data_IF_632401043644
#
_entry.id   IF_632401043644
#
_cell.length_a   1.000
_cell.length_b   1.000
_cell.length_c   1.000
_cell.angle_alpha   90.00
_cell.angle_beta   90.00
_cell.angle_gamma   90.00
#
_symmetry.space_group_name_H-M   'P 1'
#
loop_
_entity.id
_entity.type
_entity.pdbx_description
1 polymer ?
#
# COMPACT_ATOMS: atom_id res chain seq x y z
N UNK A 1 -5.00 4.53 -21.47
CA UNK A 1 -4.78 3.40 -19.81
C UNK A 1 -5.76 4.82 -19.08
N UNK A 2 -7.04 4.64 -18.74
CA UNK A 2 -7.71 5.66 -17.88
C UNK A 2 -7.20 5.74 -16.75
N UNK A 3 -6.48 6.85 -16.36
CA UNK A 3 -6.06 7.41 -15.35
C UNK A 3 -7.20 7.38 -14.26
N UNK A 4 -7.47 6.52 -13.36
CA UNK A 4 -8.64 6.65 -12.54
C UNK A 4 -7.73 6.77 -11.26
N UNK A 5 -8.30 7.95 -10.42
CA UNK A 5 -7.65 8.31 -9.11
C UNK A 5 -8.43 7.39 -8.08
N UNK A 6 -6.91 6.89 -7.20
CA UNK A 6 -7.50 6.29 -6.15
C UNK A 6 -8.07 7.08 -4.67
N UNK A 7 -9.16 6.42 -4.46
CA UNK A 7 -9.79 6.95 -3.22
C UNK A 7 -9.48 6.75 -1.55
N UNK A 8 -9.67 7.64 -0.71
CA UNK A 8 -9.03 6.97 0.10
C UNK A 8 -9.67 5.75 0.93
N UNK A 9 -10.80 5.78 0.47
CA UNK A 9 -11.76 4.33 1.10
C UNK A 9 -11.27 2.81 0.42
N UNK A 10 -10.73 3.07 -0.67
CA UNK A 10 -9.56 2.66 -1.70
C UNK A 10 -8.46 1.76 -1.03
N UNK A 11 -7.63 3.10 -0.31
CA UNK A 11 -6.75 2.65 0.42
C UNK A 11 -6.95 2.21 1.67
N UNK A 12 -7.95 2.43 2.54
CA UNK A 12 -8.36 2.25 3.71
C UNK A 12 -8.88 0.51 3.73
N UNK A 13 -9.73 0.32 2.91
CA UNK A 13 -9.88 -1.62 2.42
C UNK A 13 -8.97 -2.13 2.15
N UNK A 14 -8.19 -1.98 1.34
CA UNK A 14 -6.57 -2.27 0.79
C UNK A 14 -5.78 -2.38 2.10
N UNK A 15 -5.73 -1.54 2.83
CA UNK A 15 -4.53 -1.71 3.76
C UNK A 15 -5.11 -2.89 5.04
N UNK A 16 -6.55 -2.58 5.24
CA UNK A 16 -7.20 -4.13 5.64
C UNK A 16 -6.94 -5.45 5.31
N UNK A 17 -7.66 -5.67 3.72
CA UNK A 17 -7.60 -6.90 3.37
C UNK A 17 -6.63 -7.38 2.71
N UNK A 18 -6.00 -6.54 2.11
CA UNK A 18 -4.64 -6.62 0.97
C UNK A 18 -3.79 -7.82 1.10
N UNK A 19 -3.17 -8.11 0.47
CA UNK A 19 -1.96 -8.82 0.79
C UNK A 19 -0.72 -8.28 1.22
N UNK A 20 0.35 -8.74 2.18
CA UNK A 20 1.23 -8.06 2.53
C UNK A 20 2.65 -8.95 2.21
N UNK A 21 3.57 -8.27 1.84
CA UNK A 21 4.88 -8.94 1.66
C UNK A 21 5.72 -8.26 2.71
N UNK A 22 6.29 -8.62 3.49
CA UNK A 22 7.53 -8.39 4.91
C UNK A 22 8.50 -8.21 3.63
N UNK A 23 9.06 -6.65 3.93
CA UNK A 23 10.51 -6.61 2.83
C UNK A 23 11.70 -6.20 4.22
N UNK A 24 12.62 -7.26 4.13
CA UNK A 24 13.79 -7.31 5.55
C UNK A 24 14.24 -5.49 5.26
N UNK A 25 14.47 -4.89 6.16
CA UNK A 25 14.50 -4.96 7.62
C UNK A 25 13.01 -4.50 7.84
N UNK A 26 12.27 -3.77 7.48
CA UNK A 26 11.10 -3.30 7.89
C UNK A 26 10.11 -2.25 7.12
N UNK A 27 10.11 -2.72 6.19
CA UNK A 27 8.83 -2.31 5.12
C UNK A 27 8.06 -3.70 4.57
N UNK A 28 7.07 -3.09 4.46
CA UNK A 28 5.58 -3.93 4.36
C UNK A 28 5.11 -3.05 2.67
N UNK A 29 5.14 -4.32 1.54
CA UNK A 29 4.76 -4.03 0.50
C UNK A 29 3.13 -4.54 0.73
N UNK A 30 2.64 -3.24 0.24
CA UNK A 30 1.11 -4.01 0.19
C UNK A 30 0.90 -3.92 -1.56
N UNK A 31 -0.10 -5.27 -1.59
CA UNK A 31 -0.63 -5.30 -2.88
C UNK A 31 -1.85 -5.37 -3.24
N UNK A 32 -2.54 -3.86 -4.21
CA UNK A 32 -3.86 -4.21 -4.20
C UNK A 32 -4.47 -4.01 -5.66
N UNK A 33 -5.26 -4.24 -6.14
CA UNK A 33 -5.67 -4.56 -7.15
C UNK A 33 -5.85 -3.85 -8.23
N UNK A 34 -5.40 -2.52 -7.68
CA UNK A 34 -4.90 -0.77 -8.98
C UNK A 34 -3.59 -0.28 -8.63
N UNK A 35 -3.01 -0.46 -7.36
CA UNK A 35 -1.83 0.20 -7.10
C UNK A 35 -1.17 -0.93 -6.51
N UNK A 36 -0.14 -0.86 -5.35
CA UNK A 36 1.26 -0.95 -4.63
C UNK A 36 0.98 -0.08 -3.88
N UNK A 37 1.00 -0.49 -2.40
CA UNK A 37 1.79 0.99 -1.17
C UNK A 37 3.08 0.42 -0.71
N UNK A 38 3.99 1.09 -0.18
CA UNK A 38 4.81 0.75 0.28
C UNK A 38 4.59 1.52 1.76
N UNK A 39 4.57 0.65 2.78
CA UNK A 39 4.99 1.92 4.22
C UNK A 39 5.90 0.81 4.82
N UNK A 40 6.67 1.54 5.51
CA UNK A 40 7.46 1.25 6.68
C UNK A 40 7.07 1.03 8.08
N UNK A 41 7.40 0.68 9.20
CA UNK A 41 7.22 0.25 10.39
C UNK A 41 8.08 1.32 11.30
N UNK A 42 7.74 2.56 11.91
CA UNK A 42 8.65 3.01 12.82
C UNK A 42 7.93 2.35 14.16
N UNK A 43 8.58 1.91 14.91
CA UNK A 43 8.05 1.69 16.20
C UNK A 43 6.64 0.98 16.42
N UNK A 44 5.59 1.21 16.67
CA UNK A 44 4.58 0.38 16.78
C UNK A 44 3.38 1.04 15.47
N UNK A 45 3.80 1.80 14.73
CA UNK A 45 3.10 2.52 13.84
C UNK A 45 3.67 2.28 12.29
N UNK A 46 2.48 2.27 11.34
CA UNK A 46 2.84 2.04 9.54
C UNK A 46 3.21 3.43 9.09
N UNK A 47 3.53 3.88 8.19
CA UNK A 47 3.94 5.02 7.76
C UNK A 47 3.66 4.88 5.97
N UNK A 48 2.91 5.10 5.18
CA UNK A 48 2.66 5.27 3.87
C UNK A 48 3.65 5.97 2.97
N UNK A 49 4.52 5.23 2.52
CA UNK A 49 5.44 6.29 1.94
C UNK A 49 5.60 6.41 0.48
N UNK A 50 4.89 5.30 0.04
CA UNK A 50 4.99 5.32 -1.87
C UNK A 50 3.78 4.74 -2.11
N UNK A 51 3.09 5.27 -2.98
CA UNK A 51 1.71 4.58 -3.94
C UNK A 51 1.99 4.89 -5.24
N UNK A 52 2.02 3.39 -5.72
CA UNK A 52 2.38 3.33 -7.64
C UNK A 52 1.18 2.62 -7.84
N UNK A 53 0.43 3.27 -8.71
CA UNK A 53 -0.56 2.71 -9.36
C UNK A 53 0.20 1.77 -10.73
N UNK A 54 -0.93 0.25 -10.61
CA UNK A 54 -0.33 -1.14 -11.49
C UNK A 54 -0.52 -0.61 -12.88
N UNK A 55 0.38 -0.74 -13.67
CA UNK A 55 0.20 -0.79 -15.21
C UNK A 55 -0.31 -1.49 -15.51
#
# INVERSE_FOLDING_TARGET
MIERGISVNEVEEAIQKGAKELQIPNKILYHFRYFTAVAKKINNDYFVITVKPRG
#
